data_IF_964006567750
#
_entry.id   IF_964006567750
#
_cell.length_a   1.000
_cell.length_b   1.000
_cell.length_c   1.000
_cell.angle_alpha   90.00
_cell.angle_beta   90.00
_cell.angle_gamma   90.00
#
_symmetry.space_group_name_H-M   'P 1'
#
loop_
_entity.id
_entity.type
_entity.pdbx_description
1 polymer ?
#
# COMPACT_ATOMS: atom_id res chain seq x y z
N UNK A 1 2.38 -8.56 -3.83
CA UNK A 1 2.00 -6.85 -4.39
C UNK A 1 3.07 -6.24 -5.45
N UNK A 2 2.45 -4.97 -6.06
CA UNK A 2 3.15 -4.43 -6.85
C UNK A 2 3.61 -3.06 -6.53
N UNK A 3 4.77 -2.73 -6.51
CA UNK A 3 4.74 -0.71 -6.65
C UNK A 3 4.58 0.01 -8.31
N UNK A 4 3.90 1.24 -8.00
CA UNK A 4 3.98 1.80 -9.29
C UNK A 4 4.49 3.44 -8.72
N UNK A 5 5.55 3.97 -9.79
CA UNK A 5 5.35 5.14 -9.72
C UNK A 5 4.80 6.09 -10.90
N UNK A 6 4.02 7.23 -10.45
CA UNK A 6 3.62 7.82 -11.50
C UNK A 6 3.34 9.82 -11.01
N UNK A 7 4.30 10.44 -11.84
CA UNK A 7 3.51 12.01 -11.22
C UNK A 7 4.13 12.07 -9.81
N UNK A 8 5.53 11.39 -9.47
CA UNK A 8 5.81 11.68 -8.23
C UNK A 8 5.52 10.93 -6.83
N UNK A 9 4.34 9.80 -7.23
CA UNK A 9 3.52 8.97 -6.84
C UNK A 9 4.02 8.01 -6.47
N UNK A 10 4.41 7.14 -5.52
CA UNK A 10 4.41 6.11 -4.89
C UNK A 10 2.70 5.50 -4.62
N UNK A 11 3.00 4.20 -5.51
CA UNK A 11 1.28 3.33 -5.15
C UNK A 11 2.14 1.96 -4.69
N UNK A 12 1.22 1.32 -3.77
CA UNK A 12 1.33 -0.18 -4.03
C UNK A 12 -0.09 -0.89 -4.15
N UNK A 13 0.24 -1.58 -5.17
CA UNK A 13 -1.25 -2.56 -5.45
C UNK A 13 -0.96 -3.78 -4.90
N UNK A 14 -2.16 -4.25 -4.24
CA UNK A 14 -2.16 -5.78 -3.29
C UNK A 14 -3.47 -6.36 -3.91
N UNK A 15 -3.47 -7.51 -3.96
CA UNK A 15 -4.41 -8.62 -4.28
C UNK A 15 -4.78 -8.93 -3.26
N UNK A 16 -5.69 -8.83 -2.46
CA UNK A 16 -5.77 -10.05 -0.98
C UNK A 16 -7.68 -10.56 -1.45
N UNK A 17 -7.26 -12.28 -2.04
CA UNK A 17 -8.36 -13.28 -2.16
C UNK A 17 -9.12 -12.46 -3.24
N UNK A 18 -8.34 -12.07 -4.04
CA UNK A 18 -9.34 -11.64 -5.31
C UNK A 18 -10.23 -10.01 -4.95
N UNK A 19 -9.57 -9.35 -4.47
CA UNK A 19 -10.04 -7.86 -4.47
C UNK A 19 -8.49 -7.34 -4.34
N UNK A 20 -8.62 -6.29 -5.01
CA UNK A 20 -7.30 -5.39 -5.34
C UNK A 20 -7.86 -4.21 -4.25
N UNK A 21 -6.68 -3.48 -3.29
CA UNK A 21 -6.42 -2.40 -2.47
C UNK A 21 -5.34 -1.62 -2.78
N UNK A 22 -5.40 -0.71 -2.96
CA UNK A 22 -4.17 0.68 -3.59
C UNK A 22 -3.94 1.53 -2.38
N UNK A 23 -3.09 1.77 -2.24
CA UNK A 23 -2.50 2.44 -0.78
C UNK A 23 -1.23 3.40 -1.69
N UNK A 24 -0.71 4.21 -0.50
CA UNK A 24 0.41 5.05 -1.13
C UNK A 24 1.90 3.79 -0.41
N UNK A 25 2.18 3.94 -1.26
CA UNK A 25 3.34 2.89 -1.56
C UNK A 25 5.21 3.27 -0.27
N UNK A 26 4.63 4.38 0.31
CA UNK A 26 6.13 5.03 0.86
C UNK A 26 5.65 4.74 2.64
N UNK A 27 6.03 4.40 2.92
CA UNK A 27 6.38 4.37 4.64
C UNK A 27 5.78 5.71 5.43
N UNK A 28 4.75 5.39 6.09
CA UNK A 28 4.19 6.68 7.28
C UNK A 28 5.58 6.79 7.91
N UNK A 29 6.02 6.32 8.71
CA UNK A 29 7.21 6.34 9.58
C UNK A 29 8.65 7.32 8.71
N UNK A 30 8.79 6.88 7.64
CA UNK A 30 9.94 7.45 7.03
C UNK A 30 10.22 6.92 5.94
N UNK A 31 10.91 7.48 4.57
CA UNK A 31 10.72 7.74 3.10
C UNK A 31 11.31 6.32 2.70
N UNK A 32 10.50 4.76 2.99
CA UNK A 32 10.95 3.76 2.24
C UNK A 32 9.40 3.26 1.35
N UNK A 33 10.08 2.52 0.69
CA UNK A 33 8.78 1.39 -0.86
C UNK A 33 8.30 0.29 -0.03
N UNK A 34 7.37 0.77 0.65
CA UNK A 34 6.70 -0.71 0.93
C UNK A 34 6.62 -1.70 0.09
N UNK A 35 6.59 -2.03 -1.15
CA UNK A 35 6.82 -2.56 -2.07
C UNK A 35 8.07 -3.53 -2.64
N UNK A 36 8.77 -3.12 -1.96
CA UNK A 36 10.06 -3.95 -1.63
C UNK A 36 10.72 -4.39 -0.10
N UNK A 37 9.01 -4.47 0.22
CA UNK A 37 9.43 -5.21 1.95
C UNK A 37 8.33 -6.54 1.44
N UNK A 38 7.62 -6.99 2.70
CA UNK A 38 7.15 -8.24 2.08
C UNK A 38 5.67 -8.34 2.47
N UNK A 39 4.73 -9.13 2.16
CA UNK A 39 3.58 -9.19 2.38
C UNK A 39 3.22 -10.77 3.25
N UNK A 40 2.80 -10.52 4.32
CA UNK A 40 2.01 -11.59 5.19
C UNK A 40 0.56 -11.87 5.28
N UNK A 41 -0.20 -12.64 5.30
CA UNK A 41 -1.75 -12.46 4.92
C UNK A 41 -2.19 -10.70 4.68
N UNK A 42 -2.83 -9.99 5.40
CA UNK A 42 -3.40 -8.98 5.19
C UNK A 42 -2.58 -7.67 5.08
N UNK A 43 -1.03 -8.03 5.98
CA UNK A 43 -0.20 -6.71 6.07
C UNK A 43 0.61 -6.64 5.60
N UNK A 44 0.93 -5.36 4.95
CA UNK A 44 2.50 -4.71 4.23
C UNK A 44 3.19 -4.71 5.44
N UNK A 45 4.66 -5.52 5.56
CA UNK A 45 5.64 -4.70 6.35
C UNK A 45 6.40 -4.13 5.25
N UNK A 46 7.04 -3.17 6.04
CA UNK A 46 7.93 -1.94 5.30
C UNK A 46 9.47 -2.90 5.43
N UNK A 47 10.50 -2.65 4.69
CA UNK A 47 11.81 -3.87 4.38
C UNK A 47 12.64 -2.73 5.65
N UNK A 48 12.81 -1.83 6.27
CA UNK A 48 13.72 -0.82 6.56
C UNK A 48 13.48 -1.42 8.21
N UNK A 49 12.51 -0.56 9.01
CA UNK A 49 12.33 -1.40 10.53
C UNK A 49 10.58 -1.69 10.77
N UNK A 50 10.33 -2.69 9.84
CA UNK A 50 9.73 -3.76 10.11
C UNK A 50 8.51 -3.01 10.47
N UNK A 51 7.73 -1.88 10.51
CA UNK A 51 5.93 -1.30 10.89
C UNK A 51 5.67 -2.04 9.72
N UNK A 52 4.39 -2.18 10.38
CA UNK A 52 3.24 -3.32 9.55
C UNK A 52 1.80 -2.41 8.99
N UNK A 53 1.50 -2.40 8.26
CA UNK A 53 0.17 -1.56 7.96
C UNK A 53 -1.17 -2.94 7.60
N UNK A 54 -2.33 -3.04 8.34
CA UNK A 54 -3.34 -3.63 7.75
C UNK A 54 -4.04 -2.80 6.46
N UNK A 55 -4.06 -3.88 5.74
CA UNK A 55 -4.41 -3.14 3.78
C UNK A 55 -5.69 -3.49 3.50
N UNK A 56 -6.61 -3.80 4.92
CA UNK A 56 -7.96 -3.67 4.84
C UNK A 56 -8.42 -2.10 5.38
N UNK A 57 -7.17 -1.77 6.43
CA UNK A 57 -7.80 -0.15 6.82
C UNK A 57 -6.96 0.33 7.13
N UNK A 58 -5.75 0.79 6.15
CA UNK A 58 -4.51 1.07 6.78
C UNK A 58 -3.97 1.53 7.40
N UNK A 59 -4.59 0.81 9.04
CA UNK A 59 -3.79 1.20 10.30
C UNK A 59 -2.51 0.58 10.33
N UNK A 60 -1.82 1.73 10.85
CA UNK A 60 -0.66 1.14 11.60
C UNK A 60 -0.87 -0.10 12.54
N UNK A 61 -0.34 -0.83 12.63
CA UNK A 61 -0.46 -2.11 13.01
C UNK A 61 0.96 -2.93 14.19
N UNK A 62 2.11 -2.11 13.54
CA UNK A 62 3.27 -2.56 14.45
C UNK A 62 3.93 -1.20 14.46
N UNK A 63 4.84 -0.65 15.39
CA UNK A 63 5.58 0.71 15.43
C UNK A 63 6.94 0.07 14.44
N UNK A 64 7.94 1.67 14.09
CA UNK A 64 7.32 2.35 14.23
C UNK A 64 6.54 3.71 14.00
N UNK A 65 5.97 2.90 12.71
CA UNK A 65 4.87 3.55 11.97
C UNK A 65 3.82 4.14 12.93
N UNK A 66 2.90 4.80 13.11
CA UNK A 66 1.69 5.28 14.20
C UNK A 66 0.41 6.02 13.00
N UNK A 67 1.17 6.86 11.73
CA UNK A 67 -0.05 7.22 11.01
C UNK A 67 -0.61 5.89 10.23
N UNK A 68 -1.83 6.09 9.42
CA UNK A 68 -2.17 4.75 8.65
C UNK A 68 -1.94 4.86 7.09
N UNK A 69 -1.86 4.37 6.42
CA UNK A 69 -1.50 4.75 4.66
C UNK A 69 -2.74 5.48 3.86
N UNK A 70 -2.47 6.03 3.40
CA UNK A 70 -3.23 7.38 2.37
C UNK A 70 -3.95 5.61 1.67
N UNK A 71 -5.24 5.95 1.43
CA UNK A 71 -5.84 5.14 0.11
C UNK A 71 -6.29 5.60 -1.21
N UNK A 72 -6.14 4.65 -1.68
CA UNK A 72 -6.62 5.11 -3.29
C UNK A 72 -7.47 4.57 -3.59
N UNK A 73 -8.77 5.11 -4.81
CA UNK A 73 -9.53 4.24 -4.93
C UNK A 73 -9.24 3.17 -6.23
N UNK A 74 -9.48 2.22 -6.32
CA UNK A 74 -9.35 1.22 -7.27
C UNK A 74 -10.34 1.05 -7.89
N UNK A 75 -10.35 0.71 -9.05
CA UNK A 75 -11.71 0.08 -10.13
C UNK A 75 -11.33 -0.91 -10.84
N UNK A 76 -11.63 -2.07 -10.94
CA UNK A 76 -11.34 -2.76 -12.53
C UNK A 76 -12.41 -2.61 -13.06
N UNK A 77 -11.82 -2.23 -14.58
CA UNK A 77 -13.01 -2.45 -15.84
C UNK A 77 -11.83 -3.08 -17.49
N UNK A 78 -13.38 -3.93 -17.75
CA UNK A 78 -12.66 -4.52 -18.97
C UNK A 78 -11.28 -5.07 -18.82
N UNK A 79 -10.64 -6.07 -17.96
CA UNK A 79 -9.55 -6.66 -17.17
C UNK A 79 -8.14 -5.45 -17.44
N UNK A 80 -8.45 -4.25 -16.91
CA UNK A 80 -7.73 -3.40 -16.79
C UNK A 80 -7.66 -2.65 -15.16
N UNK A 81 -6.71 -1.82 -14.89
CA UNK A 81 -6.97 -1.45 -13.38
C UNK A 81 -6.46 0.21 -13.76
N UNK A 82 -7.42 0.58 -12.54
CA UNK A 82 -7.65 1.80 -12.38
C UNK A 82 -7.01 2.61 -11.24
N UNK A 83 -6.47 3.49 -10.90
CA UNK A 83 -6.08 4.05 -9.74
C UNK A 83 -6.55 5.92 -9.85
N UNK A 84 -7.58 5.79 -8.97
CA UNK A 84 -7.45 7.85 -8.73
C UNK A 84 -6.49 7.70 -7.75
N UNK A 85 -5.92 9.11 -8.49
CA UNK A 85 -4.94 9.73 -7.97
C UNK A 85 -5.53 11.03 -6.99
N UNK A 86 -6.12 11.65 -7.49
CA UNK A 86 -6.63 12.85 -7.07
C UNK A 86 -7.95 12.90 -6.57
N UNK A 87 -8.12 12.83 -5.12
CA UNK A 87 -9.12 12.83 -3.79
C UNK A 87 -9.56 13.85 -3.43
#
# INVERSE_FOLDING_TARGET
MKGIEHDGRRILLVNLDGKLHAWDGTCTHEEADLSTGFLIGEEVTCPLHLSRFNLLTGEAVNPPAEKPLTKYNVKVENNEIFVELDQ
#
